data_IF_401188262295
#
_entry.id   IF_401188262295
#
_cell.length_a   1.000
_cell.length_b   1.000
_cell.length_c   1.000
_cell.angle_alpha   90.00
_cell.angle_beta   90.00
_cell.angle_gamma   90.00
#
_symmetry.space_group_name_H-M   'P 1'
#
loop_
_entity.id
_entity.type
_entity.pdbx_description
1 polymer ?
#
# COMPACT_ATOMS: atom_id res chain seq x y z
N UNK A 1 15.19 0.74 -5.37
CA UNK A 1 15.64 1.92 -4.50
C UNK A 1 15.64 1.86 -3.54
N UNK A 2 16.79 0.91 -2.84
CA UNK A 2 17.31 1.19 -1.33
C UNK A 2 18.46 0.50 -0.96
N UNK A 3 19.45 1.57 -1.29
CA UNK A 3 20.87 1.44 -0.59
C UNK A 3 20.84 2.71 0.46
N UNK A 4 19.84 2.20 1.50
CA UNK A 4 19.97 3.15 2.98
C UNK A 4 20.60 2.29 4.05
N UNK A 5 22.36 2.10 3.41
CA UNK A 5 22.91 2.29 4.31
C UNK A 5 23.11 2.40 5.86
N UNK A 6 22.35 1.65 6.85
CA UNK A 6 22.34 2.14 8.12
C UNK A 6 23.32 1.13 9.09
N UNK A 7 24.50 1.28 9.76
CA UNK A 7 24.77 0.39 10.51
C UNK A 7 25.76 -0.33 10.26
N UNK A 8 26.90 0.12 11.08
CA UNK A 8 28.32 -0.44 11.00
C UNK A 8 28.72 -1.89 11.33
N UNK A 9 28.64 -3.02 10.27
CA UNK A 9 28.94 -4.20 10.40
C UNK A 9 30.54 -4.37 11.09
N UNK A 10 30.50 -5.73 11.62
CA UNK A 10 31.79 -5.90 12.21
C UNK A 10 33.33 -6.04 11.28
N UNK A 11 32.70 -5.50 9.66
CA UNK A 11 33.79 -5.31 8.53
C UNK A 11 33.58 -4.45 8.25
N UNK A 12 32.69 -3.20 8.62
CA UNK A 12 32.65 -1.74 8.04
C UNK A 12 31.58 -1.33 6.96
N UNK A 13 31.22 -2.70 6.09
CA UNK A 13 30.27 -2.32 5.67
C UNK A 13 29.18 -2.17 5.93
N UNK A 14 27.76 -1.54 5.93
CA UNK A 14 26.65 -1.59 6.07
C UNK A 14 25.56 -2.69 5.81
N UNK A 15 24.96 -3.20 6.91
CA UNK A 15 23.88 -4.08 5.98
C UNK A 15 23.04 -2.91 5.58
N UNK A 16 22.32 -3.96 4.72
CA UNK A 16 20.92 -3.63 3.59
C UNK A 16 20.07 -3.95 4.66
N UNK A 17 19.09 -2.67 4.60
CA UNK A 17 17.73 -3.15 5.38
C UNK A 17 16.73 -4.09 5.00
N UNK A 18 17.09 -4.06 3.52
CA UNK A 18 15.87 -5.35 2.47
C UNK A 18 16.26 -6.77 3.23
N UNK A 19 18.05 -7.18 3.24
CA UNK A 19 18.55 -8.06 3.21
C UNK A 19 17.88 -8.55 4.90
N UNK A 20 18.33 -7.74 5.54
CA UNK A 20 17.82 -8.23 6.82
C UNK A 20 16.01 -8.29 7.23
N UNK A 21 15.40 -8.03 6.71
CA UNK A 21 13.71 -7.63 6.43
C UNK A 21 13.96 -9.18 5.51
N UNK A 22 14.79 -9.47 4.72
CA UNK A 22 13.99 -10.78 3.75
C UNK A 22 14.42 -11.75 4.80
N UNK A 23 15.74 -11.48 5.87
CA UNK A 23 16.22 -12.48 6.62
C UNK A 23 14.93 -13.02 7.81
N UNK A 24 14.49 -11.98 8.04
CA UNK A 24 13.54 -11.99 9.28
C UNK A 24 12.24 -12.39 8.55
N UNK A 25 11.73 -12.22 7.32
CA UNK A 25 10.79 -12.87 7.03
C UNK A 25 10.76 -14.23 6.34
N UNK A 26 12.18 -14.82 6.70
CA UNK A 26 12.68 -16.01 6.22
C UNK A 26 12.13 -16.29 4.73
N UNK A 27 12.28 -15.73 3.81
CA UNK A 27 12.48 -15.73 2.59
C UNK A 27 13.60 -16.27 2.12
N UNK A 28 14.71 -16.17 2.58
CA UNK A 28 16.10 -16.55 2.26
C UNK A 28 16.13 -18.12 2.42
N UNK A 29 17.17 -19.06 1.67
CA UNK A 29 17.56 -20.26 1.64
C UNK A 29 17.98 -20.40 2.91
N UNK A 30 17.42 -21.88 3.40
CA UNK A 30 17.79 -22.09 4.62
C UNK A 30 19.13 -22.13 5.31
N UNK A 31 20.20 -22.74 4.55
CA UNK A 31 21.45 -22.55 4.49
C UNK A 31 22.01 -21.48 4.72
N UNK A 32 21.67 -20.56 3.76
CA UNK A 32 22.17 -18.95 4.46
C UNK A 32 21.36 -17.87 5.16
N UNK A 33 20.23 -18.20 5.39
CA UNK A 33 19.69 -17.59 6.59
C UNK A 33 20.83 -18.18 7.78
N UNK A 34 20.73 -19.50 7.97
CA UNK A 34 22.01 -20.01 9.37
C UNK A 34 23.31 -18.96 8.94
N UNK A 35 23.90 -19.24 8.03
CA UNK A 35 25.12 -17.98 7.49
C UNK A 35 25.02 -16.58 8.63
N UNK A 36 23.65 -15.82 8.27
CA UNK A 36 23.86 -14.79 8.57
C UNK A 36 23.21 -14.65 9.29
N UNK A 37 22.27 -15.77 10.25
CA UNK A 37 21.74 -15.04 11.67
C UNK A 37 22.97 -15.63 12.53
N UNK A 38 23.88 -16.09 11.75
CA UNK A 38 25.30 -16.17 13.11
C UNK A 38 26.08 -14.86 13.40
N UNK A 39 26.06 -14.13 11.78
CA UNK A 39 26.95 -13.02 11.93
C UNK A 39 25.82 -11.95 12.42
N UNK A 40 24.59 -11.59 12.07
CA UNK A 40 23.85 -10.86 12.45
C UNK A 40 23.33 -10.83 14.70
N UNK A 41 23.67 -12.18 15.17
CA UNK A 41 23.60 -12.39 16.38
C UNK A 41 25.17 -11.72 17.20
N UNK A 42 26.24 -11.83 16.13
CA UNK A 42 27.09 -10.90 17.08
C UNK A 42 27.76 -9.60 16.99
N UNK A 43 26.60 -8.93 15.75
CA UNK A 43 26.50 -7.68 15.77
C UNK A 43 25.33 -6.59 15.99
N UNK A 44 25.23 -5.92 17.29
CA UNK A 44 24.60 -5.37 17.94
C UNK A 44 23.67 -4.77 17.37
N UNK A 45 24.46 -3.64 15.95
CA UNK A 45 23.77 -2.83 15.25
C UNK A 45 22.28 -3.76 14.45
N UNK A 46 22.99 -4.69 13.61
CA UNK A 46 22.32 -5.45 12.65
C UNK A 46 20.75 -6.36 14.00
N UNK A 47 21.15 -7.03 15.05
CA UNK A 47 20.46 -7.36 16.57
C UNK A 47 19.31 -6.05 16.18
N UNK A 48 19.51 -4.88 16.71
CA UNK A 48 18.52 -3.37 17.24
C UNK A 48 17.75 -3.11 15.85
N UNK A 49 18.01 -3.77 14.97
CA UNK A 49 16.87 -3.64 13.68
C UNK A 49 16.15 -4.55 13.67
N UNK A 50 16.39 -5.82 13.46
CA UNK A 50 15.88 -7.06 13.52
C UNK A 50 14.40 -7.09 15.68
N UNK A 51 15.32 -6.29 16.11
CA UNK A 51 14.14 -6.32 17.37
C UNK A 51 13.20 -4.98 17.31
N UNK A 52 13.59 -4.41 16.09
CA UNK A 52 13.13 -3.28 15.48
C UNK A 52 11.85 -3.92 14.58
N UNK A 53 11.76 -4.75 13.68
CA UNK A 53 11.36 -5.76 12.88
C UNK A 53 10.29 -6.84 13.54
N UNK A 54 10.54 -7.02 14.80
CA UNK A 54 9.67 -7.90 15.58
C UNK A 54 8.64 -7.00 16.18
N UNK A 55 9.31 -5.56 16.64
CA UNK A 55 8.23 -5.06 17.55
C UNK A 55 7.35 -4.49 16.46
N UNK A 56 7.24 -4.22 15.34
CA UNK A 56 6.17 -4.15 14.20
C UNK A 56 5.24 -5.11 14.20
N UNK A 57 5.62 -6.03 14.00
CA UNK A 57 5.01 -7.44 14.07
C UNK A 57 4.28 -7.57 15.00
N UNK A 58 4.44 -7.37 16.41
CA UNK A 58 3.69 -7.50 17.38
C UNK A 58 2.75 -6.69 17.13
N UNK A 59 3.11 -4.96 16.79
CA UNK A 59 1.92 -4.08 16.86
C UNK A 59 1.07 -4.60 15.85
N UNK A 60 0.94 -5.07 14.86
CA UNK A 60 0.35 -5.53 13.57
C UNK A 60 -0.17 -7.02 13.98
N UNK A 61 0.14 -7.55 14.89
CA UNK A 61 -0.94 -8.94 15.68
C UNK A 61 -1.42 -8.04 16.55
N UNK A 62 -1.37 -7.00 17.33
CA UNK A 62 -2.59 -6.06 18.11
C UNK A 62 -3.95 -5.46 16.81
N UNK A 63 -3.06 -5.21 15.95
CA UNK A 63 -4.14 -4.79 15.27
C UNK A 63 -4.87 -6.19 14.05
N UNK A 64 -4.45 -7.16 14.37
CA UNK A 64 -5.16 -7.99 13.90
C UNK A 64 -6.57 -8.25 14.89
N UNK A 65 -6.29 -8.38 16.12
CA UNK A 65 -7.26 -8.93 16.82
C UNK A 65 -8.38 -7.75 17.05
N UNK A 66 -8.23 -6.83 16.17
CA UNK A 66 -9.46 -6.16 16.18
C UNK A 66 -10.45 -5.56 15.27
N UNK A 67 -11.56 -5.69 15.51
CA UNK A 67 -12.85 -6.30 14.51
C UNK A 67 -13.00 -5.14 13.31
N UNK A 68 -12.48 -5.99 12.48
CA UNK A 68 -12.46 -5.13 10.83
C UNK A 68 -14.08 -4.80 10.74
N UNK A 69 -13.87 -3.69 9.73
CA UNK A 69 -15.36 -3.31 9.30
C UNK A 69 -16.02 -4.46 8.10
N UNK A 70 -17.30 -4.58 8.44
CA UNK A 70 -18.17 -5.39 7.46
C UNK A 70 -17.61 -5.28 5.82
N UNK A 71 -17.43 -6.09 5.24
CA UNK A 71 -16.94 -6.01 3.73
C UNK A 71 -18.44 -5.60 2.90
N UNK A 72 -18.02 -4.25 1.95
CA UNK A 72 -19.25 -3.84 1.23
C UNK A 72 -19.95 -4.85 0.58
N UNK A 73 -21.29 -4.64 0.29
CA UNK A 73 -22.14 -5.52 0.27
C UNK A 73 -21.90 -5.85 -1.67
N UNK A 74 -21.53 -4.93 -2.27
CA UNK A 74 -21.26 -4.97 -3.88
C UNK A 74 -19.95 -5.69 -4.01
N UNK A 75 -18.81 -5.93 -3.00
CA UNK A 75 -17.94 -6.60 -3.15
C UNK A 75 -18.38 -7.71 -2.78
N UNK A 76 -19.17 -7.87 -2.29
CA UNK A 76 -19.56 -9.59 -1.74
C UNK A 76 -20.12 -10.28 -2.75
N UNK A 77 -21.09 -9.53 -3.29
CA UNK A 77 -22.43 -9.83 -4.25
C UNK A 77 -21.02 -10.48 -5.52
N UNK A 78 -20.18 -9.72 -5.80
CA UNK A 78 -19.33 -10.16 -6.70
C UNK A 78 -18.55 -10.96 -6.66
N UNK A 79 -17.90 -11.40 -5.61
CA UNK A 79 -16.68 -12.54 -5.07
C UNK A 79 -17.94 -13.74 -5.31
N UNK A 80 -19.15 -13.95 -4.52
CA UNK A 80 -20.36 -14.66 -4.73
C UNK A 80 -20.73 -15.29 -6.33
N UNK A 81 -20.28 -14.18 -7.02
CA UNK A 81 -20.67 -13.88 -8.45
C UNK A 81 -19.57 -15.18 -9.32
N UNK A 82 -18.15 -14.59 -8.66
CA UNK A 82 -16.89 -14.97 -9.38
C UNK A 82 -16.77 -16.84 -8.91
N UNK A 83 -17.39 -16.72 -7.83
CA UNK A 83 -17.54 -18.42 -6.90
C UNK A 83 -18.06 -19.35 -7.71
N UNK A 84 -19.18 -18.76 -8.03
CA UNK A 84 -20.39 -19.53 -8.81
C UNK A 84 -19.78 -19.84 -10.44
N UNK A 85 -19.44 -18.73 -10.83
CA UNK A 85 -18.98 -18.61 -12.46
C UNK A 85 -17.63 -20.09 -12.72
N UNK A 86 -16.92 -19.72 -11.15
CA UNK A 86 -16.26 -20.74 -11.04
C UNK A 86 -16.47 -22.18 -10.96
N UNK A 87 -17.02 -22.39 -10.35
CA UNK A 87 -17.69 -23.28 -9.30
C UNK A 87 -18.78 -24.44 -10.70
N UNK A 88 -19.36 -23.63 -11.54
CA UNK A 88 -19.97 -23.81 -12.74
C UNK A 88 -18.96 -24.53 -13.81
N UNK A 89 -17.62 -23.67 -13.98
CA UNK A 89 -16.88 -24.42 -14.88
C UNK A 89 -16.00 -25.63 -14.80
N UNK A 90 -15.86 -25.75 -12.98
CA UNK A 90 -15.33 -26.33 -12.44
C UNK A 90 -16.31 -28.11 -12.73
N UNK A 91 -17.03 -27.55 -12.48
CA UNK A 91 -18.52 -28.76 -11.98
C UNK A 91 -19.37 -28.97 -13.04
N UNK A 92 -19.71 -27.76 -13.48
CA UNK A 92 -20.97 -27.72 -15.07
C UNK A 92 -21.03 -28.22 -15.96
N UNK A 93 -20.71 -29.56 -16.05
CA UNK A 93 -20.82 -30.50 -17.03
C UNK A 93 -21.92 -30.40 -17.35
N UNK A 94 -23.29 -31.31 -18.27
CA UNK A 94 -24.70 -31.06 -17.82
C UNK A 94 -24.83 -32.06 -16.64
N UNK A 95 -25.78 -31.92 -15.79
CA UNK A 95 -26.15 -32.14 -14.71
C UNK A 95 -27.57 -32.82 -14.65
N UNK A 96 -27.97 -33.88 -15.43
CA UNK A 96 -29.53 -34.32 -15.23
C UNK A 96 -29.22 -34.54 -13.78
N UNK A 97 -30.71 -34.06 -13.16
CA UNK A 97 -31.18 -34.46 -11.95
C UNK A 97 -32.34 -35.13 -11.88
N UNK A 98 -32.99 -35.63 -11.21
CA UNK A 98 -32.26 -36.14 -9.39
C UNK A 98 -32.25 -37.67 -9.11
N UNK A 99 -31.16 -37.89 -8.67
CA UNK A 99 -30.96 -39.14 -7.35
C UNK A 99 -29.98 -38.64 -6.60
N UNK A 100 -30.48 -38.30 -5.34
CA UNK A 100 -29.20 -38.31 -4.40
C UNK A 100 -28.17 -39.33 -4.50
N UNK A 101 -27.24 -39.70 -5.02
CA UNK A 101 -26.38 -40.53 -5.31
C UNK A 101 -24.92 -38.91 -4.54
N UNK A 102 -25.35 -39.28 -3.15
CA UNK A 102 -24.20 -39.29 -2.31
C UNK A 102 -22.76 -39.36 -2.92
N UNK A 103 -22.11 -38.12 -3.11
CA UNK A 103 -21.08 -38.73 -3.60
C UNK A 103 -20.34 -39.25 -2.83
N UNK A 104 -19.38 -40.85 -3.23
CA UNK A 104 -19.00 -41.75 -2.39
C UNK A 104 -18.17 -41.09 -1.36
N UNK A 105 -18.05 -40.59 -0.67
CA UNK A 105 -17.28 -40.28 0.67
C UNK A 105 -15.59 -40.93 0.57
N UNK A 106 -14.69 -41.15 -0.16
CA UNK A 106 -13.62 -42.22 -0.19
C UNK A 106 -12.52 -41.46 0.87
N UNK A 107 -13.04 -42.49 1.89
CA UNK A 107 -12.12 -42.59 2.96
C UNK A 107 -10.60 -42.63 2.62
N UNK A 108 -10.28 -41.20 3.14
CA UNK A 108 -8.93 -41.14 2.29
C UNK A 108 -7.67 -42.05 3.24
N UNK A 109 -8.02 -42.36 4.51
CA UNK A 109 -6.97 -43.62 4.91
C UNK A 109 -7.15 -44.72 3.79
N UNK A 110 -8.35 -45.29 3.06
CA UNK A 110 -9.03 -46.53 2.74
C UNK A 110 -8.07 -46.16 1.23
N UNK A 111 -8.25 -45.14 0.51
CA UNK A 111 -8.01 -44.44 -0.79
C UNK A 111 -5.89 -44.90 -0.53
N UNK A 112 -5.06 -43.95 0.66
CA UNK A 112 -4.26 -44.17 0.47
C UNK A 112 -3.40 -45.26 0.95
N UNK A 113 -4.32 -46.54 1.69
CA UNK A 113 -3.90 -48.10 1.96
C UNK A 113 -4.08 -48.79 0.51
N UNK A 114 -4.93 -48.69 -0.21
CA UNK A 114 -5.25 -49.15 -1.69
C UNK A 114 -3.85 -48.71 -2.43
N UNK A 115 -3.55 -47.46 -2.83
CA UNK A 115 -2.44 -46.91 -3.19
C UNK A 115 -1.10 -47.39 -2.69
N UNK A 116 -0.68 -47.50 -1.39
CA UNK A 116 0.55 -48.12 -0.96
C UNK A 116 0.39 -49.69 -0.90
N UNK A 117 -0.35 -50.84 -1.28
CA UNK A 117 -0.43 -51.85 -1.55
C UNK A 117 -0.40 -52.26 -3.14
N UNK A 118 -0.49 -51.11 -4.15
CA UNK A 118 0.16 -51.04 -5.48
C UNK A 118 1.29 -50.48 -5.71
N UNK A 119 1.31 -49.95 -4.87
CA UNK A 119 3.30 -49.66 -4.79
C UNK A 119 4.16 -50.52 -4.39
N UNK A 120 4.07 -51.49 -3.53
CA UNK A 120 4.32 -52.64 -2.95
C UNK A 120 4.60 -53.11 -4.33
N UNK A 121 3.77 -53.42 -5.53
CA UNK A 121 3.74 -54.40 -6.18
C UNK A 121 4.81 -53.95 -7.53
N UNK A 122 5.26 -52.11 -7.64
CA UNK A 122 6.20 -51.40 -8.61
C UNK A 122 7.24 -51.04 -8.12
N UNK A 123 8.10 -51.75 -7.45
CA UNK A 123 9.70 -51.11 -7.80
C UNK A 123 10.34 -52.05 -8.58
N UNK A 124 10.12 -51.46 -9.66
CA UNK A 124 10.77 -51.91 -10.87
C UNK A 124 10.99 -51.77 -11.79
N UNK A 125 12.37 -50.50 -11.35
CA UNK A 125 13.13 -49.86 -12.70
C UNK A 125 13.06 -48.90 -13.37
N UNK A 126 13.71 -47.90 -13.55
CA UNK A 126 14.24 -46.67 -14.72
C UNK A 126 13.34 -45.57 -14.75
N UNK A 127 13.70 -44.14 -14.81
CA UNK A 127 14.70 -43.37 -16.01
C UNK A 127 14.54 -42.41 -15.61
N UNK A 128 15.74 -40.84 -15.65
CA UNK A 128 15.69 -40.16 -15.55
C UNK A 128 14.84 -39.46 -16.99
N UNK A 129 14.22 -38.14 -16.57
CA UNK A 129 13.90 -37.37 -17.99
C UNK A 129 13.02 -35.97 -17.22
N UNK A 130 13.81 -34.78 -17.67
CA UNK A 130 13.73 -33.63 -17.04
C UNK A 130 12.70 -33.04 -18.29
N UNK A 131 11.38 -32.69 -18.11
CA UNK A 131 10.90 -31.57 -18.81
C UNK A 131 10.09 -30.52 -17.80
N UNK A 132 10.41 -29.28 -18.91
CA UNK A 132 9.72 -27.95 -18.43
C UNK A 132 8.56 -27.23 -18.03
N UNK A 133 8.55 -26.79 -17.25
CA UNK A 133 7.49 -26.30 -16.65
C UNK A 133 7.34 -24.60 -17.55
N UNK A 134 6.15 -24.28 -18.52
CA UNK A 134 5.38 -23.67 -18.62
C UNK A 134 4.21 -23.01 -18.01
N UNK A 135 4.20 -21.21 -17.38
CA UNK A 135 3.66 -21.01 -16.62
C UNK A 135 2.89 -19.99 -17.98
N UNK A 136 1.22 -19.75 -17.99
CA UNK A 136 1.10 -19.22 -19.01
C UNK A 136 0.07 -18.27 -18.00
N UNK A 137 0.70 -17.06 -17.94
CA UNK A 137 -0.15 -15.74 -17.89
C UNK A 137 -1.82 -15.41 -18.04
N UNK A 138 -2.75 -15.14 -18.36
CA UNK A 138 -3.67 -14.65 -18.63
C UNK A 138 -4.17 -13.23 -18.39
N UNK A 139 -4.06 -12.47 -19.57
CA UNK A 139 -4.24 -10.99 -19.32
C UNK A 139 -5.89 -10.44 -19.96
N UNK A 140 -6.31 -9.83 -19.01
CA UNK A 140 -7.46 -9.13 -19.50
C UNK A 140 -7.70 -8.11 -19.37
N UNK A 141 -8.43 -7.44 -20.25
CA UNK A 141 -8.27 -6.07 -20.05
C UNK A 141 -9.45 -5.13 -19.40
N UNK A 142 -9.51 -3.91 -18.35
CA UNK A 142 -10.32 -3.17 -18.18
C UNK A 142 -10.47 -2.33 -18.92
N UNK A 143 -11.88 -1.69 -19.08
CA UNK A 143 -12.60 -0.74 -19.63
C UNK A 143 -13.05 -0.19 -18.79
N UNK A 144 -12.73 0.98 -18.27
CA UNK A 144 -13.97 1.72 -17.31
C UNK A 144 -14.92 3.50 -18.17
N UNK A 145 -16.00 3.51 -18.22
CA UNK A 145 -16.63 4.43 -19.00
C UNK A 145 -16.56 5.94 -18.46
N UNK A 146 -16.88 7.00 -19.11
CA UNK A 146 -17.30 8.44 -18.92
C UNK A 146 -18.53 8.71 -18.01
N UNK A 147 -18.74 9.59 -17.18
CA UNK A 147 -19.78 10.78 -17.64
C UNK A 147 -20.51 11.14 -16.05
N UNK A 148 -20.34 12.35 -15.43
CA UNK A 148 -20.69 13.08 -15.92
C UNK A 148 -21.91 13.98 -15.28
N UNK A 149 -21.67 14.95 -14.20
CA UNK A 149 -23.11 15.69 -13.70
C UNK A 149 -22.97 16.76 -12.68
N UNK A 150 -23.49 17.59 -13.06
CA UNK A 150 -23.63 19.00 -12.43
C UNK A 150 -24.65 19.20 -11.59
N UNK A 151 -24.66 19.96 -10.64
CA UNK A 151 -25.43 21.41 -9.78
C UNK A 151 -25.78 21.74 -8.46
N UNK A 152 -24.92 22.76 -8.56
CA UNK A 152 -25.60 23.58 -6.96
C UNK A 152 -26.64 24.24 -7.27
N UNK A 153 -27.02 25.85 -6.20
CA UNK A 153 -26.37 25.84 -4.89
C UNK A 153 -27.67 26.33 -4.05
N UNK A 154 -27.36 26.32 -2.83
CA UNK A 154 -28.15 27.32 -2.15
C UNK A 154 -27.21 28.05 -0.38
N UNK A 155 -27.06 29.53 -0.30
CA UNK A 155 -26.60 30.30 1.26
C UNK A 155 -27.21 30.72 1.88
N UNK A 156 -26.67 30.99 2.90
CA UNK A 156 -26.83 31.93 4.38
C UNK A 156 -28.47 32.20 4.79
N UNK A 157 -27.90 32.40 6.38
CA UNK A 157 -27.97 33.34 7.42
C UNK A 157 -27.74 32.98 8.59
N UNK A 158 -27.10 34.05 9.34
CA UNK A 158 -26.49 33.88 11.23
C UNK A 158 -27.50 34.01 12.00
N UNK A 159 -27.26 33.53 13.48
CA UNK A 159 -27.09 34.10 14.29
C UNK A 159 -26.84 33.38 15.54
N UNK A 160 -25.61 33.92 16.50
CA UNK A 160 -25.57 33.71 18.18
C UNK A 160 -25.64 32.57 19.32
N UNK A 161 -24.64 32.07 19.56
CA UNK A 161 -23.93 31.65 20.39
C UNK A 161 -24.19 30.52 21.45
N UNK A 162 -23.39 30.09 22.78
CA UNK A 162 -22.36 29.22 22.80
C UNK A 162 -22.12 28.04 23.06
N UNK A 163 -21.51 26.71 22.04
CA UNK A 163 -21.39 25.63 22.32
C UNK A 163 -21.37 24.84 20.93
N UNK A 164 -20.29 23.93 21.11
CA UNK A 164 -20.18 22.70 19.98
C UNK A 164 -19.36 23.99 18.82
N UNK A 165 -17.70 23.65 18.90
CA UNK A 165 -17.03 24.08 17.89
C UNK A 165 -17.01 22.81 16.24
N UNK A 166 -17.79 23.57 15.59
CA UNK A 166 -18.19 23.22 14.45
C UNK A 166 -17.17 22.40 13.85
N UNK A 167 -17.77 21.33 12.70
CA UNK A 167 -16.75 20.65 11.74
C UNK A 167 -15.92 21.56 10.87
N UNK A 168 -14.95 22.49 10.97
CA UNK A 168 -13.73 22.76 10.13
C UNK A 168 -12.59 21.94 9.72
N UNK A 169 -12.42 21.06 8.60
CA UNK A 169 -11.54 20.49 8.72
C UNK A 169 -10.52 21.03 9.57
N UNK A 170 -9.72 20.48 10.36
CA UNK A 170 -8.64 21.22 11.89
C UNK A 170 -7.65 20.72 9.96
N UNK A 171 -6.61 21.96 10.64
CA UNK A 171 -5.41 21.98 9.21
C UNK A 171 -4.11 20.09 9.67
N UNK A 172 -3.97 19.78 8.75
CA UNK A 172 -3.46 18.55 9.37
C UNK A 172 -1.99 19.24 9.55
N UNK A 173 -1.48 18.90 10.89
CA UNK A 173 -0.43 19.09 11.60
C UNK A 173 0.49 18.46 10.80
N UNK A 174 1.58 19.20 10.71
CA UNK A 174 3.03 18.64 9.87
C UNK A 174 4.00 19.10 10.70
N UNK A 175 5.03 18.33 10.81
CA UNK A 175 6.29 18.95 10.89
C UNK A 175 7.54 18.93 9.48
N UNK A 176 8.65 20.11 10.01
CA UNK A 176 9.51 20.29 8.48
C UNK A 176 10.40 19.02 8.42
N UNK A 177 10.68 18.11 9.33
CA UNK A 177 11.17 16.50 9.24
C UNK A 177 10.42 15.71 8.90
N UNK A 178 8.95 15.75 8.70
CA UNK A 178 8.21 14.95 8.12
C UNK A 178 7.16 15.26 7.05
N UNK A 179 7.71 16.71 6.29
CA UNK A 179 6.73 16.85 4.91
C UNK A 179 6.60 15.55 3.89
N UNK A 180 7.30 14.73 3.89
CA UNK A 180 6.95 13.49 3.09
C UNK A 180 5.88 12.26 3.96
N UNK A 181 6.11 12.28 4.71
CA UNK A 181 4.69 11.84 5.43
C UNK A 181 3.30 12.24 5.32
N UNK A 182 3.50 14.00 5.30
CA UNK A 182 1.90 14.19 4.58
C UNK A 182 1.72 14.67 3.54
N UNK A 183 2.66 14.10 2.79
CA UNK A 183 2.45 13.82 1.35
C UNK A 183 1.06 13.37 0.74
N UNK A 184 1.64 11.76 1.37
CA UNK A 184 0.49 10.73 1.12
C UNK A 184 -0.76 11.04 2.53
N UNK A 185 -0.73 11.85 2.75
CA UNK A 185 -2.10 11.98 3.00
C UNK A 185 -3.05 13.28 2.57
N UNK A 186 -2.06 13.87 2.07
CA UNK A 186 -3.02 15.23 1.22
C UNK A 186 -3.82 14.86 0.25
N UNK A 187 -3.84 13.46 -0.67
CA UNK A 187 -4.91 12.97 -1.75
C UNK A 187 -4.47 14.02 -2.91
N UNK A 188 -5.60 13.88 -3.79
CA UNK A 188 -5.74 14.50 -4.93
C UNK A 188 -6.71 15.65 -5.24
N UNK A 189 -7.28 15.78 -3.69
CA UNK A 189 -8.25 16.80 -3.41
C UNK A 189 -7.56 18.31 -3.48
N UNK A 190 -8.24 19.42 -3.83
CA UNK A 190 -7.35 20.99 -3.97
C UNK A 190 -8.15 21.45 -2.90
N UNK A 191 -8.26 22.20 -1.88
CA UNK A 191 -8.78 22.80 -0.54
C UNK A 191 -7.87 24.10 -0.38
N UNK A 192 -7.72 25.42 -1.21
CA UNK A 192 -6.86 26.31 -0.99
C UNK A 192 -6.78 26.96 0.15
N UNK A 193 -7.85 26.89 0.73
CA UNK A 193 -8.30 27.55 2.15
C UNK A 193 -8.05 29.11 2.17
N UNK A 194 -7.26 29.80 2.40
CA UNK A 194 -7.10 31.34 2.53
C UNK A 194 -6.97 31.77 1.23
N UNK A 195 -6.14 31.09 0.67
CA UNK A 195 -5.88 31.41 -1.16
C UNK A 195 -7.16 31.31 -1.96
N UNK A 196 -7.87 31.17 -1.34
CA UNK A 196 -9.83 31.01 -2.13
C UNK A 196 -9.59 29.75 -3.22
N UNK A 197 -8.58 30.29 -4.01
CA UNK A 197 -8.82 29.40 -5.31
C UNK A 197 -7.32 29.06 -6.20
N UNK A 198 -7.26 28.56 -7.14
CA UNK A 198 -6.43 28.34 -7.84
C UNK A 198 -5.24 29.19 -8.53
N UNK A 199 -5.68 30.28 -8.86
CA UNK A 199 -5.06 31.72 -9.10
C UNK A 199 -4.88 32.22 -7.98
N UNK A 200 -5.45 32.24 -6.60
CA UNK A 200 -4.78 32.68 -5.13
C UNK A 200 -3.12 31.98 -5.34
N UNK A 201 -3.25 30.64 -5.63
CA UNK A 201 -2.13 29.55 -5.10
C UNK A 201 -1.01 29.88 -6.56
N UNK A 202 -1.30 30.36 -7.95
CA UNK A 202 -0.30 30.35 -8.64
C UNK A 202 0.18 31.67 -8.68
N UNK A 203 -0.58 32.70 -8.04
CA UNK A 203 0.46 34.02 -7.92
C UNK A 203 1.44 33.53 -6.26
N UNK A 204 1.06 32.65 -5.64
CA UNK A 204 2.49 32.53 -4.88
C UNK A 204 3.44 31.81 -5.36
N UNK A 205 2.84 30.62 -5.73
CA UNK A 205 4.00 29.91 -6.55
C UNK A 205 5.05 30.85 -7.88
N UNK A 206 4.05 31.57 -8.28
CA UNK A 206 4.83 32.30 -8.89
C UNK A 206 5.96 33.39 -8.32
N UNK A 207 5.34 34.15 -7.45
CA UNK A 207 6.32 34.56 -6.09
C UNK A 207 7.54 33.71 -5.69
N UNK A 208 7.36 32.44 -5.45
CA UNK A 208 8.45 31.52 -4.87
C UNK A 208 9.45 30.91 -5.94
N UNK A 209 9.41 31.63 -7.31
CA UNK A 209 10.01 31.37 -7.88
C UNK A 209 10.06 30.78 -9.34
N UNK A 210 10.85 30.98 -10.48
CA UNK A 210 10.52 30.85 -12.04
C UNK A 210 10.20 29.49 -12.30
N UNK A 211 10.69 28.36 -11.45
CA UNK A 211 9.82 26.92 -12.09
C UNK A 211 8.99 26.38 -11.10
N UNK A 212 8.42 27.44 -10.69
CA UNK A 212 6.95 27.12 -10.15
C UNK A 212 5.97 27.52 -11.25
N UNK A 213 5.96 28.61 -11.97
CA UNK A 213 5.31 28.52 -13.39
C UNK A 213 5.07 27.77 -13.89
N UNK A 214 6.00 26.56 -14.68
CA UNK A 214 5.78 25.21 -15.46
C UNK A 214 5.33 23.77 -14.49
N UNK A 215 5.02 24.42 -13.03
CA UNK A 215 4.35 23.10 -12.08
C UNK A 215 3.37 23.02 -12.33
N UNK A 216 2.43 21.80 -12.55
CA UNK A 216 1.28 21.37 -12.24
C UNK A 216 0.83 21.08 -10.52
N UNK A 217 -0.43 21.53 -10.07
CA UNK A 217 -0.62 21.68 -9.16
C UNK A 217 -1.16 20.55 -8.93
N UNK A 218 -0.78 18.77 -7.97
CA UNK A 218 -1.71 17.37 -7.90
C UNK A 218 -2.74 17.87 -6.75
N UNK A 219 -1.73 18.45 -5.29
CA UNK A 219 -3.15 18.79 -4.37
C UNK A 219 -2.53 19.62 -3.61
N UNK A 220 -3.69 20.38 -3.20
CA UNK A 220 -3.54 21.69 -1.98
C UNK A 220 -4.41 21.45 -0.74
N UNK A 221 -4.01 21.68 0.56
CA UNK A 221 -4.42 21.30 1.24
C UNK A 221 -3.89 22.45 2.62
N UNK A 222 -4.65 22.82 3.19
CA UNK A 222 -4.85 23.65 5.05
C UNK A 222 -3.52 22.65 5.70
N UNK A 223 -2.32 23.27 5.81
CA UNK A 223 -1.39 22.59 7.16
C UNK A 223 -1.64 23.44 7.96
N UNK A 224 -0.21 22.94 9.11
CA UNK A 224 0.14 23.63 10.04
C UNK A 224 1.84 23.26 10.46
N UNK A 225 2.37 23.91 10.02
CA UNK A 225 3.77 23.73 9.49
C UNK A 225 4.30 23.94 10.58
N UNK A 226 4.98 23.12 11.40
CA UNK A 226 5.82 23.89 12.93
C UNK A 226 5.05 24.49 13.67
N UNK A 227 3.80 24.29 13.85
CA UNK A 227 2.73 25.53 14.12
C UNK A 227 2.50 26.67 13.92
N UNK A 228 2.87 27.10 12.68
CA UNK A 228 2.59 28.19 11.41
C UNK A 228 1.60 27.40 10.61
N UNK A 229 0.02 28.08 10.71
CA UNK A 229 -0.60 28.48 9.34
C UNK A 229 -0.28 28.32 7.83
N UNK A 230 -0.54 27.24 7.27
CA UNK A 230 0.03 27.47 5.48
C UNK A 230 -0.83 26.47 5.05
N UNK A 231 -0.69 26.65 3.62
CA UNK A 231 -1.30 26.08 2.52
C UNK A 231 0.03 24.99 1.89
N UNK A 232 -0.16 23.99 1.78
CA UNK A 232 0.65 23.47 1.01
C UNK A 232 -0.06 22.78 -0.21
N UNK A 233 1.46 22.81 -1.28
CA UNK A 233 0.90 22.21 -2.47
C UNK A 233 1.83 21.62 -2.88
N UNK A 234 1.23 20.67 -4.03
CA UNK A 234 1.83 19.59 -4.37
C UNK A 234 2.14 19.83 -5.67
N UNK A 235 3.54 19.69 -5.67
CA UNK A 235 3.52 20.48 -7.47
C UNK A 235 4.48 19.58 -8.00
N UNK A 236 4.38 19.61 -9.40
CA UNK A 236 5.56 18.62 -10.32
C UNK A 236 6.76 19.39 -10.78
N UNK A 237 7.62 18.26 -11.11
CA UNK A 237 9.20 19.35 -11.34
C UNK A 237 9.78 18.51 -12.94
N UNK A 238 8.37 18.40 -13.42
CA UNK A 238 8.63 17.48 -14.62
C UNK A 238 9.40 16.55 -14.64
N UNK A 239 10.28 15.87 -14.15
CA UNK A 239 10.04 14.62 -13.77
C UNK A 239 9.07 13.74 -13.23
N UNK A 240 9.31 12.64 -13.67
CA UNK A 240 8.45 11.29 -12.75
C UNK A 240 8.47 10.97 -11.73
N UNK A 241 9.83 11.06 -11.29
CA UNK A 241 10.06 10.50 -9.73
C UNK A 241 10.23 11.54 -9.10
N UNK A 242 10.40 13.19 -9.08
CA UNK A 242 10.28 14.32 -7.97
C UNK A 242 9.01 15.19 -8.21
N UNK A 243 8.61 15.41 -7.04
CA UNK A 243 7.87 16.15 -6.71
C UNK A 243 8.33 17.49 -6.13
N UNK A 244 7.42 18.66 -5.86
CA UNK A 244 7.87 19.58 -4.69
C UNK A 244 6.66 20.21 -4.18
N UNK A 245 7.28 20.26 -2.90
CA UNK A 245 6.60 20.64 -1.73
C UNK A 245 6.60 22.19 -1.35
N UNK A 246 5.98 23.10 -1.87
CA UNK A 246 5.48 24.27 -1.48
C UNK A 246 4.77 24.38 -0.61
N UNK A 247 4.88 25.20 1.00
CA UNK A 247 3.77 26.19 1.85
C UNK A 247 3.81 26.93 1.74
N UNK A 248 3.16 27.56 1.83
CA UNK A 248 3.00 29.31 1.81
C UNK A 248 1.80 29.54 2.66
N UNK A 249 2.02 30.98 3.25
CA UNK A 249 1.10 31.96 3.66
C UNK A 249 0.16 32.40 2.80
N UNK A 250 -1.25 32.73 3.29
CA UNK A 250 -2.17 33.43 2.67
C UNK A 250 -1.32 34.85 1.62
N UNK A 251 -0.54 35.40 2.32
CA UNK A 251 0.06 36.44 1.64
C UNK A 251 1.67 36.37 0.37
N UNK A 252 1.43 34.47 0.49
CA UNK A 252 2.32 34.28 0.27
C UNK A 252 3.80 34.00 0.74
N UNK A 253 4.47 34.36 1.53
CA UNK A 253 5.33 33.97 2.48
C UNK A 253 5.47 32.45 2.31
N UNK A 254 7.19 32.54 2.02
CA UNK A 254 7.52 30.54 2.09
C UNK A 254 8.00 30.27 2.79
N UNK A 255 7.02 29.16 3.40
CA UNK A 255 7.41 28.95 4.88
C UNK A 255 8.58 27.29 4.22
N UNK A 256 8.11 26.80 3.35
CA UNK A 256 8.39 25.81 3.21
C UNK A 256 9.16 25.24 1.81
N UNK A 257 10.01 25.07 0.89
CA UNK A 257 10.02 24.91 -0.83
C UNK A 257 11.21 23.50 -1.03
N UNK A 258 10.83 22.39 -0.93
CA UNK A 258 11.73 21.58 -1.39
C UNK A 258 11.06 20.56 -2.46
N UNK A 259 12.36 20.02 -3.62
CA UNK A 259 11.61 18.44 -4.08
C UNK A 259 11.62 17.91 -2.80
N UNK A 260 10.55 16.30 -3.24
CA UNK A 260 10.60 15.44 -2.55
C UNK A 260 10.53 14.03 -3.60
N UNK A 261 11.51 13.20 -3.34
CA UNK A 261 11.49 11.94 -4.29
C UNK A 261 12.80 12.14 -5.13
N UNK A 262 13.13 10.75 -5.57
CA UNK A 262 14.45 10.31 -6.36
C UNK A 262 14.27 10.52 -7.72
#
# INVERSE_FOLDING_TARGET
MTDELRGTGASGDPWSVDLLADLHAGVLEPAQSARLWSQVNADPGARAVIDALDSVGADLELLRDAPAPPMPADFAARLDAAIEAESRRAFGGPQSTPQQAVAPVVDLAEARRKRSRRLAWGTGLLTAAAAAVAVTFAVLPGSQPTTGGVAAPATTTASAQPGEATNAPKPLAVTSSDVGGAVGKIGNSKEYGPLKDQAGLDKCIAAAGPDGAKAQTIGVHPVTLDGTEGIMALLTTGSATKLRVLVVQADCTVLFDNPIGR
#
